data_IF_863150911296
#
_entry.id   IF_863150911296
#
_cell.length_a   1.000
_cell.length_b   1.000
_cell.length_c   1.000
_cell.angle_alpha   90.00
_cell.angle_beta   90.00
_cell.angle_gamma   90.00
#
_symmetry.space_group_name_H-M   'P 1'
#
loop_
_entity.id
_entity.type
_entity.pdbx_description
1 polymer ?
#
# COMPACT_ATOMS: atom_id res chain seq x y z
N UNK A 1 3.71 -31.66 -7.72
CA UNK A 1 2.53 -30.64 -6.87
C UNK A 1 1.39 -30.68 -7.42
N UNK A 2 0.22 -31.24 -7.38
CA UNK A 2 -0.92 -31.16 -7.93
C UNK A 2 -1.94 -30.03 -7.60
N UNK A 3 -1.53 -29.16 -6.48
CA UNK A 3 -2.04 -27.92 -5.64
C UNK A 3 -2.37 -27.35 -7.01
N UNK A 4 -1.37 -26.83 -7.83
CA UNK A 4 -1.52 -25.78 -8.92
C UNK A 4 -1.68 -26.53 -10.18
N UNK A 5 -2.15 -28.04 -10.89
CA UNK A 5 -2.88 -28.41 -11.99
C UNK A 5 -4.21 -27.68 -11.92
N UNK A 6 -5.18 -27.54 -11.45
CA UNK A 6 -6.29 -26.66 -11.43
C UNK A 6 -6.45 -25.00 -10.82
N UNK A 7 -7.02 -24.51 -11.22
CA UNK A 7 -7.59 -23.52 -10.15
C UNK A 7 -7.16 -23.50 -9.03
N UNK A 8 -6.53 -22.54 -8.20
CA UNK A 8 -5.51 -22.65 -6.92
C UNK A 8 -6.77 -21.93 -6.10
N UNK A 9 -7.18 -22.94 -5.10
CA UNK A 9 -8.35 -22.21 -4.14
C UNK A 9 -7.65 -22.26 -2.64
N UNK A 10 -7.27 -21.44 -2.61
CA UNK A 10 -6.56 -21.30 -0.68
C UNK A 10 -6.21 -19.87 -0.36
N UNK A 11 -6.25 -19.57 0.88
CA UNK A 11 -6.12 -18.57 1.46
C UNK A 11 -4.67 -18.13 1.69
N UNK A 12 -4.44 -19.18 1.99
CA UNK A 12 -2.45 -19.25 2.64
C UNK A 12 -2.24 -20.72 2.32
N UNK A 13 -0.77 -20.68 2.40
CA UNK A 13 -0.19 -21.88 2.28
C UNK A 13 0.51 -22.31 3.74
N UNK A 14 0.08 -23.82 4.38
CA UNK A 14 1.04 -24.02 5.88
C UNK A 14 1.87 -25.28 4.94
N UNK A 15 3.07 -25.21 5.14
CA UNK A 15 4.67 -26.05 4.86
C UNK A 15 4.17 -26.96 6.28
N UNK A 16 4.34 -28.31 5.30
CA UNK A 16 4.64 -29.00 6.26
C UNK A 16 6.09 -29.20 6.96
N UNK A 17 7.33 -28.58 6.63
CA UNK A 17 8.55 -28.20 7.21
C UNK A 17 8.78 -26.90 6.75
N UNK A 18 9.57 -26.49 7.54
CA UNK A 18 10.34 -24.87 7.62
C UNK A 18 11.01 -25.02 6.14
N UNK A 19 11.56 -26.63 6.02
CA UNK A 19 12.40 -27.03 4.73
C UNK A 19 11.86 -26.51 3.52
N UNK A 20 10.76 -26.90 3.45
CA UNK A 20 9.49 -27.14 2.36
C UNK A 20 9.21 -25.47 1.54
N UNK A 21 9.66 -24.42 2.34
CA UNK A 21 9.45 -23.01 2.04
C UNK A 21 9.82 -22.84 0.88
N UNK A 22 11.68 -23.02 0.57
CA UNK A 22 12.37 -22.81 -0.22
C UNK A 22 12.63 -23.14 -1.47
N UNK A 23 11.64 -24.56 -1.60
CA UNK A 23 10.85 -25.22 -2.83
C UNK A 23 10.02 -24.39 -3.68
N UNK A 24 9.17 -23.39 -2.54
CA UNK A 24 8.50 -22.98 -3.61
C UNK A 24 8.39 -20.90 -3.65
N UNK A 25 9.24 -20.82 -2.39
CA UNK A 25 8.92 -19.13 -2.23
C UNK A 25 10.76 -19.03 -2.44
N UNK A 26 10.63 -17.54 -2.94
CA UNK A 26 11.65 -16.73 -2.19
C UNK A 26 12.09 -16.60 -0.86
N UNK A 27 12.62 -17.09 0.54
CA UNK A 27 12.26 -16.50 1.63
C UNK A 27 13.88 -16.08 1.86
N UNK A 28 14.02 -15.39 2.37
CA UNK A 28 15.31 -15.04 3.36
C UNK A 28 15.39 -15.62 4.98
N UNK A 29 16.57 -15.16 5.32
CA UNK A 29 16.43 -15.45 6.81
C UNK A 29 15.39 -14.74 7.59
N UNK A 30 16.26 -13.50 7.69
CA UNK A 30 15.00 -12.91 7.98
C UNK A 30 13.21 -12.93 7.85
N UNK A 31 12.89 -12.97 6.68
CA UNK A 31 11.45 -13.83 6.24
C UNK A 31 11.99 -15.36 7.34
N UNK A 32 12.44 -16.10 7.23
CA UNK A 32 11.82 -17.22 8.03
C UNK A 32 11.84 -16.77 9.68
N UNK A 33 12.30 -16.20 10.37
CA UNK A 33 12.49 -15.34 11.66
C UNK A 33 11.34 -14.86 12.01
N UNK A 34 11.30 -14.35 11.21
CA UNK A 34 9.08 -13.49 11.42
C UNK A 34 8.34 -14.62 11.29
N UNK A 35 8.66 -15.72 10.08
CA UNK A 35 7.16 -16.28 10.28
C UNK A 35 7.56 -17.50 11.27
N UNK A 36 9.00 -17.49 11.91
CA UNK A 36 8.83 -18.60 12.77
C UNK A 36 9.31 -17.92 14.28
N UNK A 37 8.24 -16.44 14.48
CA UNK A 37 8.03 -16.20 15.84
C UNK A 37 7.05 -16.62 16.57
N UNK A 38 6.77 -16.50 18.12
CA UNK A 38 5.68 -16.62 18.53
C UNK A 38 4.47 -16.98 17.81
N UNK A 39 3.88 -15.69 17.61
CA UNK A 39 2.51 -15.50 16.78
C UNK A 39 2.18 -16.03 15.56
N UNK A 40 3.56 -17.09 15.23
CA UNK A 40 3.33 -17.63 13.74
C UNK A 40 2.59 -16.49 12.75
N UNK A 41 3.14 -15.54 12.20
CA UNK A 41 2.34 -14.69 11.40
C UNK A 41 2.16 -15.01 9.82
N UNK A 42 0.93 -14.40 9.30
CA UNK A 42 0.84 -14.45 8.04
C UNK A 42 1.80 -13.52 6.99
N UNK A 43 2.52 -14.18 6.09
CA UNK A 43 3.31 -13.17 5.42
C UNK A 43 2.91 -13.73 3.68
N UNK A 44 3.08 -12.37 3.14
CA UNK A 44 3.14 -12.64 1.78
C UNK A 44 4.70 -12.93 1.12
N UNK A 45 4.55 -14.02 0.62
CA UNK A 45 6.51 -14.25 -0.24
C UNK A 45 6.31 -14.35 -1.37
N UNK A 46 7.21 -13.97 -2.13
CA UNK A 46 7.21 -13.89 -3.81
C UNK A 46 7.87 -15.32 -4.16
N UNK A 47 7.35 -16.02 -4.92
CA UNK A 47 7.61 -17.22 -5.52
C UNK A 47 8.52 -17.17 -6.25
N UNK A 48 9.30 -18.51 -6.47
CA UNK A 48 10.80 -18.74 -7.32
C UNK A 48 9.94 -18.92 -8.39
N UNK A 49 10.62 -17.92 -9.80
CA UNK A 49 10.73 -17.79 -11.17
C UNK A 49 10.90 -19.52 -11.62
N UNK A 50 11.68 -19.72 -11.38
CA UNK A 50 11.62 -21.43 -11.67
C UNK A 50 10.22 -22.25 -11.46
N UNK A 51 9.98 -22.08 -10.35
CA UNK A 51 8.76 -22.78 -9.70
C UNK A 51 7.53 -22.02 -10.79
N UNK A 52 7.22 -20.96 -10.78
CA UNK A 52 5.80 -20.14 -11.21
C UNK A 52 6.30 -20.75 -12.95
N UNK A 53 6.98 -20.62 -13.61
CA UNK A 53 7.22 -21.23 -15.07
C UNK A 53 6.84 -22.90 -15.17
N UNK A 54 7.26 -23.69 -14.68
CA UNK A 54 7.12 -24.86 -14.57
C UNK A 54 5.64 -25.53 -14.00
N UNK A 55 4.88 -24.41 -13.71
CA UNK A 55 3.25 -24.78 -12.88
C UNK A 55 2.45 -23.44 -13.93
N UNK A 56 2.81 -22.90 -14.38
CA UNK A 56 2.43 -21.89 -15.18
C UNK A 56 1.54 -20.93 -14.37
N UNK A 57 1.86 -20.50 -13.32
CA UNK A 57 1.08 -19.71 -12.41
C UNK A 57 0.97 -18.18 -13.15
N UNK A 58 0.12 -17.08 -12.62
CA UNK A 58 -0.40 -16.21 -13.25
C UNK A 58 0.22 -15.07 -12.30
N UNK A 59 -0.17 -15.17 -11.12
CA UNK A 59 0.59 -14.59 -9.59
C UNK A 59 2.12 -14.81 -9.34
N UNK A 60 2.70 -13.27 -8.89
CA UNK A 60 3.92 -13.58 -8.48
C UNK A 60 4.47 -13.84 -6.80
N UNK A 61 3.42 -14.03 -6.09
CA UNK A 61 3.42 -14.02 -4.80
C UNK A 61 2.14 -14.98 -4.23
N UNK A 62 2.46 -15.18 -3.07
CA UNK A 62 1.05 -16.21 -2.60
C UNK A 62 1.51 -16.05 -0.72
N UNK A 63 0.54 -16.16 -0.26
CA UNK A 63 0.43 -16.29 0.86
C UNK A 63 0.69 -17.20 1.66
N UNK A 64 1.60 -17.57 3.30
CA UNK A 64 2.00 -18.24 3.76
C UNK A 64 2.15 -18.04 5.39
N UNK A 65 1.68 -18.81 5.89
CA UNK A 65 1.93 -19.07 7.63
C UNK A 65 2.62 -20.37 8.05
N UNK A 66 3.30 -20.62 9.33
CA UNK A 66 3.65 -21.81 10.22
C UNK A 66 2.70 -22.09 10.75
N UNK A 67 2.68 -23.38 10.85
CA UNK A 67 1.82 -23.86 12.05
C UNK A 67 1.40 -23.38 13.29
N UNK A 68 0.44 -22.77 13.91
CA UNK A 68 0.17 -22.26 15.34
C UNK A 68 -0.01 -22.78 16.12
N UNK A 69 -0.64 -24.29 15.90
CA UNK A 69 -0.98 -25.00 16.84
C UNK A 69 0.26 -26.38 16.67
N UNK A 70 -0.16 -27.21 17.90
CA UNK A 70 0.97 -28.87 17.78
C UNK A 70 0.29 -29.71 17.07
N UNK A 71 -0.98 -29.92 16.84
CA UNK A 71 -1.24 -30.98 15.92
C UNK A 71 -1.24 -30.17 14.51
N UNK A 72 -1.39 -29.15 14.09
CA UNK A 72 -1.42 -28.79 12.87
C UNK A 72 0.54 -29.16 12.63
N UNK A 73 1.31 -28.48 13.26
CA UNK A 73 2.92 -28.87 13.06
C UNK A 73 2.73 -30.09 13.33
N UNK A 74 2.94 -31.41 14.31
CA UNK A 74 2.78 -32.41 14.19
C UNK A 74 1.79 -32.94 13.05
N UNK A 75 0.80 -32.89 12.92
CA UNK A 75 0.25 -33.44 10.79
C UNK A 75 1.35 -33.38 9.88
N UNK A 76 1.71 -32.10 9.77
CA UNK A 76 2.66 -31.23 8.81
C UNK A 76 3.92 -32.26 8.82
N UNK A 77 4.70 -32.26 10.28
CA UNK A 77 6.00 -33.00 9.59
C UNK A 77 5.61 -34.85 9.63
N UNK A 78 4.25 -35.06 10.00
CA UNK A 78 4.06 -36.55 8.90
C UNK A 78 3.88 -36.58 7.90
N UNK A 79 3.37 -35.52 7.21
CA UNK A 79 2.77 -35.86 5.81
C UNK A 79 4.70 -35.14 5.32
N UNK A 80 4.95 -34.52 5.53
CA UNK A 80 6.67 -33.82 4.98
C UNK A 80 7.53 -35.30 4.62
N UNK A 81 7.28 -36.39 6.04
CA UNK A 81 7.57 -37.82 5.90
C UNK A 81 7.47 -38.63 4.45
N UNK A 82 6.19 -38.11 4.01
CA UNK A 82 5.33 -38.73 2.91
C UNK A 82 5.21 -37.82 1.75
N UNK A 83 6.32 -37.12 1.72
CA UNK A 83 6.76 -36.09 0.26
C UNK A 83 5.45 -35.44 0.16
N UNK A 84 4.87 -34.66 1.08
CA UNK A 84 3.71 -33.78 1.06
C UNK A 84 4.49 -32.50 1.40
N UNK A 85 4.68 -31.44 0.78
CA UNK A 85 5.40 -29.90 1.01
C UNK A 85 5.31 -28.83 1.69
N UNK A 86 3.29 -28.95 1.24
CA UNK A 86 2.33 -28.08 1.91
C UNK A 86 0.87 -28.49 1.98
N UNK A 87 0.37 -27.90 2.86
CA UNK A 87 -1.12 -27.79 2.79
C UNK A 87 -1.59 -26.27 2.15
N UNK A 88 -2.77 -26.80 1.61
CA UNK A 88 -3.45 -25.46 0.99
C UNK A 88 -4.68 -25.37 2.20
N UNK A 89 -4.72 -24.21 2.77
CA UNK A 89 -5.43 -23.44 4.07
C UNK A 89 -6.85 -22.83 3.01
N UNK A 90 -8.25 -23.58 2.99
CA UNK A 90 -9.05 -22.59 2.90
C UNK A 90 -9.71 -21.96 4.28
N UNK A 91 -10.41 -20.80 4.27
CA UNK A 91 -10.97 -20.40 5.73
C UNK A 91 -12.46 -20.45 5.18
N UNK A 92 -13.67 -21.54 5.93
CA UNK A 92 -14.43 -21.35 5.87
C UNK A 92 -15.26 -20.41 6.66
N UNK A 93 -14.69 -20.19 7.63
CA UNK A 93 -15.46 -19.01 8.89
C UNK A 93 -14.22 -18.05 9.09
N UNK A 94 -14.59 -16.55 8.74
CA UNK A 94 -13.36 -16.04 9.95
C UNK A 94 -13.94 -15.12 10.94
N UNK A 95 -13.88 -15.56 12.20
CA UNK A 95 -14.22 -14.79 13.60
C UNK A 95 -13.19 -13.92 13.46
N UNK A 96 -11.81 -13.74 13.81
CA UNK A 96 -10.80 -12.41 13.20
C UNK A 96 -10.00 -12.50 12.39
N UNK A 97 -9.23 -11.20 11.87
CA UNK A 97 -8.44 -11.16 11.19
C UNK A 97 -7.32 -11.77 11.57
N UNK A 98 -6.26 -12.11 10.44
CA UNK A 98 -4.44 -12.86 10.87
C UNK A 98 -4.33 -11.70 10.61
N UNK A 99 -2.94 -12.21 12.20
CA UNK A 99 -2.06 -11.09 12.20
C UNK A 99 -1.31 -11.41 11.25
N UNK A 100 -0.85 -10.24 9.99
CA UNK A 100 -0.88 -10.43 8.71
C UNK A 100 0.58 -9.55 8.48
N UNK A 101 1.57 -9.47 8.22
CA UNK A 101 2.24 -8.69 8.30
C UNK A 101 3.24 -8.69 7.02
N UNK A 102 3.92 -7.53 6.21
CA UNK A 102 5.32 -7.90 5.74
C UNK A 102 6.29 -7.26 6.40
N UNK A 103 7.42 -7.37 5.75
CA UNK A 103 9.13 -7.11 6.22
C UNK A 103 9.42 -5.92 5.18
N UNK A 104 10.01 -4.96 5.94
CA UNK A 104 10.98 -3.75 4.79
C UNK A 104 12.08 -3.57 5.41
N UNK A 105 12.96 -4.03 4.73
CA UNK A 105 14.63 -4.14 5.50
C UNK A 105 14.68 -4.81 7.06
N UNK A 106 14.86 -3.65 7.47
CA UNK A 106 14.57 -4.57 9.32
C UNK A 106 13.31 -4.11 9.96
N UNK A 107 12.30 -3.70 9.25
CA UNK A 107 11.51 -3.08 9.97
C UNK A 107 10.39 -3.92 9.58
N UNK A 108 9.38 -4.26 10.77
CA UNK A 108 8.13 -5.13 10.75
C UNK A 108 6.31 -3.89 10.66
N UNK A 109 6.01 -4.50 8.90
CA UNK A 109 4.81 -3.58 9.14
C UNK A 109 3.92 -4.83 9.41
N UNK A 110 3.01 -4.10 10.42
CA UNK A 110 1.69 -5.20 10.29
C UNK A 110 0.86 -4.69 9.54
N UNK A 111 -0.07 -5.46 9.07
CA UNK A 111 -0.81 -4.98 7.72
C UNK A 111 -2.25 -5.11 8.33
N UNK A 112 -2.74 -6.07 9.18
CA UNK A 112 -3.99 -6.69 9.64
C UNK A 112 -3.53 -7.20 10.88
N UNK A 113 -5.01 -7.37 11.62
CA UNK A 113 -4.79 -7.89 13.03
C UNK A 113 -4.42 -8.03 14.48
N UNK A 114 -5.31 -7.70 15.19
CA UNK A 114 -4.82 -6.97 16.67
C UNK A 114 -4.40 -7.99 17.74
N UNK A 115 -4.12 -9.19 17.42
CA UNK A 115 -3.68 -10.00 18.56
C UNK A 115 -2.41 -9.94 19.11
N UNK A 116 -1.87 -9.28 18.78
CA UNK A 116 -0.56 -8.75 18.97
C UNK A 116 -0.41 -7.47 20.15
N UNK A 117 -1.42 -6.49 19.84
CA UNK A 117 -2.07 -5.64 20.64
C UNK A 117 -2.11 -5.72 22.30
N UNK A 118 -1.92 -4.89 23.03
CA UNK A 118 -2.55 -5.21 24.42
C UNK A 118 -4.04 -5.28 24.39
N UNK A 119 -4.25 -6.65 25.23
CA UNK A 119 -5.89 -6.34 25.02
C UNK A 119 -6.77 -5.40 25.26
N UNK A 120 -6.27 -4.52 26.31
CA UNK A 120 -7.10 -4.06 26.97
C UNK A 120 -7.48 -2.66 25.57
N UNK A 121 -6.08 -2.16 25.03
CA UNK A 121 -6.27 -1.31 23.73
C UNK A 121 -7.07 -1.92 22.86
N UNK A 122 -7.00 -2.84 22.78
CA UNK A 122 -8.33 -3.77 21.17
C UNK A 122 -9.30 -3.81 21.76
N UNK A 123 -9.89 -4.00 22.71
CA UNK A 123 -11.32 -3.75 23.37
C UNK A 123 -11.62 -2.65 23.50
N UNK A 124 -10.60 -1.44 24.05
CA UNK A 124 -10.84 -0.07 24.05
C UNK A 124 -11.38 0.66 21.86
N UNK A 125 -10.43 0.44 21.12
CA UNK A 125 -10.78 0.21 20.02
C UNK A 125 -11.81 -0.03 19.45
N UNK A 126 -11.88 -1.01 19.60
CA UNK A 126 -12.90 -2.16 18.91
C UNK A 126 -14.93 -1.32 19.54
N UNK A 127 -14.58 -0.64 20.66
CA UNK A 127 -15.63 -0.54 21.36
C UNK A 127 -15.89 0.90 21.01
N UNK A 128 -14.83 2.04 19.73
CA UNK A 128 -15.56 3.12 19.34
C UNK A 128 -16.18 3.15 18.65
N UNK A 129 -17.17 3.90 18.04
CA UNK A 129 -18.00 4.15 16.93
C UNK A 129 -16.25 4.45 15.51
N UNK A 130 -15.73 5.32 15.69
CA UNK A 130 -14.61 5.59 15.01
C UNK A 130 -13.33 4.85 14.94
N UNK A 131 -12.98 3.22 15.13
CA UNK A 131 -12.39 2.84 15.12
C UNK A 131 -11.14 2.92 14.88
N UNK A 132 -10.97 3.31 13.46
CA UNK A 132 -9.81 4.01 12.98
C UNK A 132 -9.12 5.33 13.26
N UNK A 133 -9.58 6.23 13.92
CA UNK A 133 -9.78 7.33 14.71
C UNK A 133 -9.41 6.43 16.18
N UNK A 134 -9.53 5.66 16.71
CA UNK A 134 -9.39 5.04 18.14
C UNK A 134 -7.57 4.84 18.19
N UNK A 135 -8.10 3.68 16.58
CA UNK A 135 -6.62 3.32 16.80
C UNK A 135 -5.71 3.99 16.55
N UNK A 136 -5.64 5.63 15.57
CA UNK A 136 -4.62 6.82 15.17
C UNK A 136 -4.54 7.10 17.09
N UNK A 137 -5.44 7.36 17.74
CA UNK A 137 -5.09 8.03 19.07
C UNK A 137 -4.36 6.88 20.08
N UNK A 138 -4.66 5.56 19.99
CA UNK A 138 -3.80 4.81 20.76
C UNK A 138 -2.27 4.59 20.03
N UNK A 139 -2.09 5.16 18.99
CA UNK A 139 -0.64 5.04 18.00
C UNK A 139 0.13 6.08 18.79
N UNK A 140 -0.57 7.05 18.44
CA UNK A 140 -0.15 8.44 19.12
C UNK A 140 0.12 8.72 20.85
N UNK A 141 -0.62 8.34 21.62
CA UNK A 141 -0.85 8.45 23.03
C UNK A 141 0.60 7.46 23.43
N UNK A 142 1.24 7.12 22.54
CA UNK A 142 2.78 6.15 23.34
C UNK A 142 3.73 7.16 22.97
N UNK A 143 3.90 8.69 22.43
CA UNK A 143 4.75 9.25 21.71
C UNK A 143 4.56 10.59 22.73
N UNK A 144 5.67 11.33 23.44
CA UNK A 144 5.38 12.93 23.74
C UNK A 144 5.64 13.82 23.06
N UNK A 145 6.03 13.48 21.71
CA UNK A 145 6.19 14.33 20.90
C UNK A 145 5.30 15.30 20.22
N UNK A 146 5.43 16.29 19.78
CA UNK A 146 4.15 16.62 18.86
C UNK A 146 4.05 16.22 17.01
N UNK A 147 3.26 14.85 16.86
CA UNK A 147 3.52 13.85 16.05
C UNK A 147 2.44 14.70 15.00
N UNK A 148 3.35 14.45 13.74
CA UNK A 148 2.32 14.83 12.55
C UNK A 148 1.98 13.21 12.01
N UNK A 149 0.71 13.25 11.86
CA UNK A 149 0.38 11.48 11.54
C UNK A 149 0.01 11.61 10.28
N UNK A 150 0.50 10.49 9.37
CA UNK A 150 0.38 10.40 8.02
C UNK A 150 -0.38 9.20 8.19
N UNK A 151 -1.76 9.15 7.61
CA UNK A 151 -2.73 7.91 7.63
C UNK A 151 -3.19 8.01 6.37
N UNK A 152 -2.36 7.36 5.18
CA UNK A 152 -2.85 7.40 3.51
C UNK A 152 -3.36 5.69 3.86
N UNK A 153 -4.98 5.99 3.45
CA UNK A 153 -5.74 4.54 2.92
C UNK A 153 -6.11 4.56 1.53
N UNK A 154 -6.30 2.97 1.54
CA UNK A 154 -6.96 2.41 -0.01
C UNK A 154 -8.14 2.55 -0.01
N UNK A 155 -9.01 2.18 1.38
CA UNK A 155 -10.16 1.84 2.03
C UNK A 155 -11.22 3.49 2.25
N UNK A 156 -10.38 4.13 2.76
CA UNK A 156 -10.94 5.79 3.83
C UNK A 156 -10.23 7.32 2.70
N UNK A 157 -10.83 7.85 3.24
CA UNK A 157 -10.28 9.32 2.87
C UNK A 157 -8.60 9.56 3.82
N UNK A 158 -7.68 9.99 3.15
CA UNK A 158 -6.28 10.30 3.94
C UNK A 158 -6.32 11.27 4.98
N UNK A 159 -5.72 11.15 5.81
CA UNK A 159 -5.74 11.76 6.99
C UNK A 159 -3.85 12.12 7.17
N UNK A 160 -3.85 13.78 6.49
CA UNK A 160 -2.38 14.31 7.34
C UNK A 160 -3.05 14.85 8.45
N UNK A 161 -2.81 14.72 10.02
CA UNK A 161 -3.52 15.08 11.12
C UNK A 161 -1.84 15.48 11.82
N UNK A 162 -2.22 16.70 12.31
CA UNK A 162 -1.34 17.62 13.69
C UNK A 162 -2.11 18.01 14.84
N UNK A 163 -1.72 17.89 15.90
CA UNK A 163 -2.53 18.19 17.00
C UNK A 163 -3.15 17.49 17.22
N UNK A 164 -3.84 16.18 16.72
CA UNK A 164 -4.78 15.21 16.67
C UNK A 164 -6.17 15.66 16.25
N UNK A 165 -6.45 16.81 16.03
CA UNK A 165 -7.51 17.64 15.51
C UNK A 165 -7.47 18.07 14.10
N UNK A 166 -6.17 19.03 13.83
CA UNK A 166 -6.11 19.71 12.40
C UNK A 166 -5.68 19.01 11.23
N UNK A 167 -6.59 18.21 10.48
CA UNK A 167 -5.91 17.67 9.35
C UNK A 167 -5.53 18.75 8.07
N UNK A 168 -4.47 18.35 7.57
CA UNK A 168 -3.77 19.50 6.84
C UNK A 168 -4.28 19.00 5.23
N UNK A 169 -5.17 17.71 5.05
CA UNK A 169 -5.31 17.89 3.98
C UNK A 169 -6.69 17.75 3.38
N UNK A 170 -7.27 18.84 2.56
CA UNK A 170 -8.20 19.10 1.37
C UNK A 170 -8.45 19.06 0.33
N UNK A 171 -8.27 16.97 -0.14
CA UNK A 171 -8.38 16.46 -1.24
C UNK A 171 -9.72 16.47 -1.08
N UNK A 172 -10.41 16.81 -2.92
CA UNK A 172 -11.80 16.79 -3.10
C UNK A 172 -11.53 15.82 -4.91
N UNK A 173 -11.72 14.98 -5.05
CA UNK A 173 -11.34 13.95 -6.21
C UNK A 173 -12.85 14.35 -7.04
N UNK A 174 -12.74 14.47 -8.68
CA UNK A 174 -13.62 14.67 -9.27
C UNK A 174 -14.74 13.15 -9.48
N UNK A 175 -16.56 13.52 -9.85
CA UNK A 175 -17.01 12.25 -9.62
C UNK A 175 -16.93 11.68 -11.07
N UNK A 176 -16.15 12.24 -12.59
CA UNK A 176 -16.69 12.17 -13.90
C UNK A 176 -15.07 12.88 -14.65
N UNK A 177 -15.21 12.22 -15.06
CA UNK A 177 -13.94 12.83 -16.20
C UNK A 177 -14.52 14.03 -16.79
N UNK A 178 -15.38 14.51 -17.06
CA UNK A 178 -15.72 15.77 -17.81
C UNK A 178 -15.85 16.65 -16.42
N UNK A 179 -15.75 16.45 -15.27
CA UNK A 179 -15.41 17.86 -13.81
C UNK A 179 -13.84 17.80 -13.88
N UNK A 180 -12.81 16.61 -14.29
CA UNK A 180 -11.52 16.65 -14.43
C UNK A 180 -11.10 17.42 -15.05
N UNK A 181 -11.96 17.54 -16.58
CA UNK A 181 -11.42 17.94 -17.50
C UNK A 181 -11.66 19.73 -17.62
N UNK A 182 -13.01 20.08 -17.16
CA UNK A 182 -13.42 21.15 -16.70
C UNK A 182 -12.39 22.36 -15.55
N UNK A 183 -11.75 21.26 -14.47
CA UNK A 183 -10.77 21.62 -13.78
C UNK A 183 -9.68 21.96 -14.44
N UNK A 184 -8.99 20.83 -14.93
CA UNK A 184 -7.72 21.49 -15.85
C UNK A 184 -7.87 23.04 -16.67
N UNK A 185 -8.82 22.82 -17.95
CA UNK A 185 -9.27 24.21 -18.53
C UNK A 185 -9.57 24.80 -18.09
N UNK A 186 -9.48 25.46 -16.38
CA UNK A 186 -9.45 26.87 -16.22
C UNK A 186 -8.28 27.92 -16.16
N UNK A 187 -7.50 27.30 -16.42
CA UNK A 187 -5.89 27.94 -17.28
C UNK A 187 -6.02 27.72 -18.74
N UNK A 188 -5.07 28.55 -19.21
CA UNK A 188 -4.57 28.43 -20.86
C UNK A 188 -3.86 27.40 -21.22
N UNK A 189 -2.74 27.16 -19.98
CA UNK A 189 -1.70 26.06 -19.68
C UNK A 189 -2.45 24.75 -19.66
N UNK A 190 -3.36 24.68 -19.02
CA UNK A 190 -4.02 23.18 -19.14
C UNK A 190 -5.03 22.69 -20.08
N UNK A 191 -5.84 23.94 -20.64
CA UNK A 191 -6.46 23.83 -21.65
C UNK A 191 -6.07 23.60 -22.87
N UNK A 192 -4.94 23.95 -23.44
CA UNK A 192 -3.53 23.57 -24.14
C UNK A 192 -3.17 21.71 -24.54
N UNK A 193 -2.96 21.80 -23.10
CA UNK A 193 -2.53 20.34 -22.83
C UNK A 193 -3.24 19.59 -22.92
N UNK A 194 -4.54 19.64 -22.68
CA UNK A 194 -5.50 18.81 -22.75
C UNK A 194 -6.13 18.43 -24.50
N UNK A 195 -6.09 19.94 -24.88
CA UNK A 195 -6.33 19.74 -26.06
C UNK A 195 -5.20 19.04 -26.94
N UNK A 196 -4.03 19.44 -26.83
CA UNK A 196 -2.55 18.60 -27.46
C UNK A 196 -2.58 16.51 -26.74
N UNK A 197 -3.21 16.61 -25.69
CA UNK A 197 -3.33 14.98 -24.73
C UNK A 197 -4.47 14.69 -25.78
N UNK A 198 -5.67 14.78 -25.73
CA UNK A 198 -6.59 14.01 -26.88
C UNK A 198 -6.33 14.32 -28.37
N UNK A 199 -5.60 14.77 -28.93
CA UNK A 199 -4.88 14.30 -30.51
C UNK A 199 -3.39 12.99 -30.10
N UNK A 200 -3.13 12.82 -29.28
CA UNK A 200 -2.39 11.38 -29.05
C UNK A 200 -2.72 10.27 -27.96
N UNK A 201 -3.63 10.64 -27.41
CA UNK A 201 -4.12 9.62 -26.15
C UNK A 201 -5.85 9.64 -26.26
N UNK A 202 -6.85 8.77 -25.88
CA UNK A 202 -8.10 9.03 -25.61
C UNK A 202 -8.11 9.38 -24.27
N UNK A 203 -9.02 10.28 -24.43
CA UNK A 203 -9.55 11.27 -22.98
C UNK A 203 -10.56 9.69 -22.58
N UNK A 204 -10.38 9.90 -21.13
CA UNK A 204 -11.72 9.15 -20.55
C UNK A 204 -13.37 9.51 -20.33
N UNK A 205 -13.76 8.56 -20.38
CA UNK A 205 -15.54 9.07 -20.60
C UNK A 205 -16.23 8.06 -19.74
N UNK A 206 -15.85 8.54 -17.94
CA UNK A 206 -16.61 7.39 -17.63
C UNK A 206 -16.98 8.37 -16.24
N UNK A 207 -17.52 7.59 -15.03
CA UNK A 207 -18.17 8.08 -13.78
C UNK A 207 -16.87 7.62 -12.90
N UNK A 208 -16.46 7.93 -11.89
CA UNK A 208 -15.81 7.57 -11.06
C UNK A 208 -16.47 7.62 -9.81
N UNK A 209 -16.24 6.22 -9.07
CA UNK A 209 -16.50 5.88 -7.63
C UNK A 209 -14.81 6.03 -6.85
N UNK A 210 -15.37 6.95 -6.33
CA UNK A 210 -13.66 7.18 -5.37
C UNK A 210 -14.02 7.40 -3.90
N UNK A 211 -13.23 7.24 -3.26
CA UNK A 211 -12.51 8.14 -2.51
C UNK A 211 -11.54 9.08 -1.98
N UNK A 212 -12.00 10.40 -1.64
CA UNK A 212 -10.82 11.41 -1.08
C UNK A 212 -9.46 10.71 -1.01
N UNK A 213 -8.56 9.96 -1.28
CA UNK A 213 -7.61 9.04 -0.85
C UNK A 213 -6.51 9.33 -2.40
N UNK A 214 -4.90 9.32 -1.99
CA UNK A 214 -4.00 9.31 -2.88
C UNK A 214 -4.02 7.90 -3.27
N UNK A 215 -4.64 7.03 -3.06
CA UNK A 215 -5.09 5.53 -3.82
C UNK A 215 -5.55 5.73 -4.68
N UNK A 216 -7.21 6.70 -4.80
CA UNK A 216 -7.85 7.03 -5.46
C UNK A 216 -7.34 7.74 -6.62
N UNK A 217 -6.11 8.76 -6.49
CA UNK A 217 -5.32 9.87 -7.56
C UNK A 217 -5.02 8.61 -8.08
N UNK A 218 -3.82 8.45 -7.37
CA UNK A 218 -3.06 7.33 -8.06
C UNK A 218 -3.84 6.23 -9.45
N UNK A 219 -5.05 5.79 -8.83
CA UNK A 219 -6.27 5.13 -9.75
C UNK A 219 -6.41 5.83 -11.17
N UNK A 220 -7.03 7.13 -11.14
CA UNK A 220 -7.13 7.85 -11.92
C UNK A 220 -6.01 8.18 -12.72
N UNK A 221 -4.90 8.65 -11.94
CA UNK A 221 -3.53 8.50 -12.68
C UNK A 221 -3.06 6.70 -13.41
N UNK A 222 -3.33 6.00 -12.77
CA UNK A 222 -3.26 4.71 -13.71
C UNK A 222 -4.29 4.50 -14.56
N UNK A 223 -5.75 4.84 -14.92
CA UNK A 223 -6.35 5.19 -15.98
C UNK A 223 -5.82 6.21 -17.44
N UNK A 224 -5.13 7.31 -16.85
CA UNK A 224 -4.92 8.16 -18.03
C UNK A 224 -3.66 7.33 -18.47
N UNK A 225 -2.56 6.64 -17.88
CA UNK A 225 -1.86 5.98 -18.24
C UNK A 225 -2.03 4.80 -18.98
N UNK A 226 -2.99 4.36 -18.71
CA UNK A 226 -3.80 3.60 -19.49
C UNK A 226 -3.56 1.77 -18.71
N UNK A 227 -3.15 1.81 -17.87
CA UNK A 227 -2.59 0.97 -16.54
C UNK A 227 -3.78 -0.64 -16.45
N UNK A 228 -5.07 -0.38 -16.03
CA UNK A 228 -6.32 -1.22 -15.96
C UNK A 228 -7.31 -0.57 -16.52
N UNK A 229 -8.68 -1.52 -16.72
CA UNK A 229 -9.56 -0.77 -17.07
C UNK A 229 -10.65 -0.26 -16.28
N UNK A 230 -10.53 -0.77 -15.23
CA UNK A 230 -11.26 0.50 -14.13
C UNK A 230 -10.19 0.79 -13.06
N UNK A 231 -10.62 1.93 -11.82
CA UNK A 231 -10.09 2.48 -10.96
C UNK A 231 -8.83 1.72 -10.48
N UNK A 232 -9.55 0.86 -9.60
CA UNK A 232 -8.87 -0.10 -8.90
C UNK A 232 -8.30 -0.77 -9.37
N UNK A 233 -7.82 -1.64 -10.84
CA UNK A 233 -7.11 -2.30 -11.28
C UNK A 233 -5.85 -1.10 -11.84
N UNK A 234 -6.40 -0.31 -12.16
CA UNK A 234 -5.47 0.87 -12.52
C UNK A 234 -4.33 1.14 -11.25
N UNK A 235 -5.27 1.97 -10.16
CA UNK A 235 -4.35 1.93 -9.04
C UNK A 235 -3.40 0.51 -8.32
N UNK A 236 -3.78 -0.43 -8.35
CA UNK A 236 -3.74 -1.96 -8.01
C UNK A 236 -1.83 -2.04 -9.18
N UNK A 237 -2.13 -2.00 -10.17
CA UNK A 237 -1.02 -2.10 -11.36
C UNK A 237 -0.27 -1.03 -11.06
N UNK A 238 -0.43 0.07 -10.95
CA UNK A 238 0.34 1.59 -11.11
C UNK A 238 1.21 1.26 -9.90
N UNK A 239 0.95 0.98 -8.49
CA UNK A 239 1.65 0.76 -7.26
C UNK A 239 2.29 -0.46 -7.35
N UNK A 240 2.13 -2.02 -7.81
CA UNK A 240 2.82 -2.93 -8.20
C UNK A 240 3.94 -2.32 -9.48
N UNK A 241 3.89 -1.47 -10.14
CA UNK A 241 4.80 -1.04 -11.19
C UNK A 241 5.99 -0.60 -10.23
N UNK A 242 5.52 0.07 -9.48
CA UNK A 242 6.26 1.13 -8.48
C UNK A 242 6.94 0.08 -7.23
N UNK A 243 6.45 -1.13 -6.97
CA UNK A 243 7.31 -1.97 -6.36
C UNK A 243 7.88 -2.53 -6.61
N UNK A 244 8.07 -3.29 -8.24
CA UNK A 244 8.94 -3.92 -8.26
C UNK A 244 9.80 -3.36 -9.30
N UNK A 245 9.61 -1.89 -9.47
CA UNK A 245 10.58 -0.99 -9.98
C UNK A 245 12.22 -0.73 -9.25
N UNK A 246 12.94 -0.87 -10.41
CA UNK A 246 14.72 -1.21 -10.00
C UNK A 246 15.15 0.39 -10.55
N UNK A 247 14.25 1.34 -11.22
CA UNK A 247 14.77 2.62 -11.47
C UNK A 247 15.25 3.30 -10.30
N UNK A 248 16.49 4.41 -10.56
CA UNK A 248 17.32 5.05 -9.05
C UNK A 248 15.85 6.12 -9.14
N UNK A 249 15.59 6.17 -10.13
CA UNK A 249 14.66 7.54 -10.41
C UNK A 249 13.22 7.58 -10.96
N UNK A 250 12.44 8.21 -10.54
CA UNK A 250 10.78 8.19 -11.56
C UNK A 250 11.17 9.78 -12.27
N UNK A 251 9.83 10.04 -13.15
CA UNK A 251 10.05 11.48 -13.39
C UNK A 251 9.34 12.36 -12.34
N UNK A 252 9.56 13.67 -12.04
CA UNK A 252 8.86 14.16 -10.91
C UNK A 252 7.58 14.86 -11.48
N UNK A 253 6.64 13.85 -10.34
CA UNK A 253 5.45 14.24 -10.57
C UNK A 253 4.52 15.44 -9.76
N UNK A 254 3.43 16.65 -10.19
CA UNK A 254 3.53 17.55 -9.56
C UNK A 254 2.50 17.20 -8.26
N UNK A 255 2.93 17.14 -6.50
CA UNK A 255 1.82 17.16 -5.62
C UNK A 255 1.63 18.92 -4.85
N UNK A 256 0.90 18.83 -5.47
CA UNK A 256 0.98 20.55 -4.33
C UNK A 256 -0.54 20.94 -4.02
N UNK A 257 -0.09 22.02 -3.28
CA UNK A 257 -1.57 22.34 -2.43
C UNK A 257 -1.69 23.61 -3.47
N UNK A 258 -3.34 24.37 -3.41
CA UNK A 258 -3.59 25.36 -3.70
C UNK A 258 -3.25 26.75 -2.68
N UNK A 259 -3.49 27.58 -3.30
CA UNK A 259 -3.43 29.11 -2.47
C UNK A 259 -4.55 28.99 -1.13
N UNK A 260 -5.68 28.34 -1.12
CA UNK A 260 -6.53 28.30 -0.08
C UNK A 260 -6.27 26.76 0.72
N UNK A 261 -5.39 26.15 0.67
CA UNK A 261 -4.59 25.26 0.62
C UNK A 261 -5.29 23.63 0.90
N UNK A 262 -5.95 23.85 -0.34
CA UNK A 262 -6.71 22.63 -1.13
C UNK A 262 -5.68 21.88 -1.72
N UNK A 263 -5.68 20.60 -1.72
CA UNK A 263 -4.63 20.08 -2.69
C UNK A 263 -5.30 19.73 -4.28
N UNK A 264 -4.47 20.41 -5.12
CA UNK A 264 -4.35 20.19 -5.96
C UNK A 264 -4.32 18.79 -6.98
N UNK A 265 -4.99 18.19 -7.32
CA UNK A 265 -5.27 16.99 -7.76
C UNK A 265 -4.55 17.40 -9.17
N UNK A 266 -5.30 18.27 -9.95
CA UNK A 266 -5.10 18.32 -11.24
C UNK A 266 -3.56 18.52 -12.01
N UNK A 267 -2.94 19.26 -11.04
CA UNK A 267 -1.41 19.30 -11.39
C UNK A 267 -0.43 18.02 -11.22
N UNK A 268 -0.63 17.25 -10.54
CA UNK A 268 -0.49 15.53 -10.41
C UNK A 268 -1.14 15.00 -11.98
N UNK A 269 -2.07 15.15 -12.02
CA UNK A 269 -2.26 14.44 -13.47
C UNK A 269 -2.28 15.04 -15.02
N UNK A 270 -1.60 16.54 -14.70
CA UNK A 270 -1.35 17.49 -16.06
C UNK A 270 0.07 16.99 -15.83
N UNK A 271 0.90 16.93 -15.01
CA UNK A 271 2.38 16.28 -14.98
C UNK A 271 2.59 14.84 -16.01
N UNK A 272 1.50 13.72 -15.37
CA UNK A 272 1.29 12.23 -15.87
C UNK A 272 1.27 12.96 -17.67
N UNK A 273 0.49 13.69 -18.05
CA UNK A 273 -0.48 13.87 -19.62
C UNK A 273 0.86 14.54 -20.26
N UNK A 274 1.76 15.55 -20.07
CA UNK A 274 2.62 15.94 -20.18
C UNK A 274 3.91 15.36 -20.36
N UNK A 275 3.89 14.13 -19.37
CA UNK A 275 5.16 13.52 -19.55
C UNK A 275 5.06 12.08 -20.83
N UNK A 276 3.57 11.91 -20.60
CA UNK A 276 3.19 10.91 -21.80
C UNK A 276 3.24 11.71 -23.17
N UNK A 277 3.10 13.04 -23.22
CA UNK A 277 2.96 14.05 -24.77
C UNK A 277 4.72 13.61 -24.71
N UNK A 278 5.64 13.88 -24.09
CA UNK A 278 7.03 13.85 -24.13
C UNK A 278 7.72 12.20 -24.72
N UNK A 279 6.59 11.29 -24.54
CA UNK A 279 6.90 9.81 -24.84
C UNK A 279 7.81 9.36 -23.91
N UNK A 280 7.35 9.77 -22.46
CA UNK A 280 8.04 9.01 -21.21
C UNK A 280 7.07 7.59 -21.30
N UNK A 281 7.58 6.55 -20.62
CA UNK A 281 7.58 5.12 -20.44
C UNK A 281 6.48 5.26 -19.29
N UNK A 282 5.13 4.63 -19.46
CA UNK A 282 4.31 4.50 -18.55
C UNK A 282 4.80 3.98 -17.05
N UNK A 283 5.97 2.95 -17.24
CA UNK A 283 6.46 2.09 -15.72
C UNK A 283 7.19 3.58 -15.23
N UNK A 284 7.96 4.86 -15.81
CA UNK A 284 8.47 5.00 -15.51
C UNK A 284 7.62 6.60 -14.71
N UNK A 285 6.91 6.90 -15.00
CA UNK A 285 5.77 7.75 -14.85
C UNK A 285 4.93 7.17 -13.43
N UNK A 286 4.64 6.20 -13.53
CA UNK A 286 4.19 5.41 -12.21
C UNK A 286 5.02 5.05 -11.34
N UNK A 287 6.05 5.06 -11.22
CA UNK A 287 7.00 5.05 -9.94
C UNK A 287 7.51 6.31 -9.73
N UNK A 288 7.45 7.31 -10.74
CA UNK A 288 7.73 8.86 -10.41
C UNK A 288 6.11 9.83 -9.50
N UNK A 289 5.43 9.07 -10.19
CA UNK A 289 4.16 9.66 -8.80
C UNK A 289 4.30 8.70 -7.56
N UNK A 290 4.45 7.67 -7.32
CA UNK A 290 4.88 7.23 -5.92
C UNK A 290 5.82 7.98 -5.38
N UNK A 291 6.80 8.17 -6.09
CA UNK A 291 8.57 8.58 -5.53
C UNK A 291 7.71 10.03 -5.14
N UNK A 292 7.21 10.68 -6.17
CA UNK A 292 6.95 12.22 -5.64
C UNK A 292 6.09 12.28 -4.79
N UNK A 293 4.53 11.79 -4.39
CA UNK A 293 4.07 11.48 -3.33
C UNK A 293 4.89 11.82 -1.76
N UNK A 294 5.88 10.93 -1.92
CA UNK A 294 7.07 10.33 -0.72
C UNK A 294 7.88 12.16 -0.20
N UNK A 295 7.87 12.38 -1.73
CA UNK A 295 8.42 13.92 -1.47
C UNK A 295 7.31 15.04 -1.00
N UNK A 296 5.83 15.01 -1.02
CA UNK A 296 5.06 15.70 -0.91
C UNK A 296 5.24 15.85 0.20
N UNK A 297 4.76 14.35 1.04
CA UNK A 297 4.95 14.27 2.42
C UNK A 297 6.30 14.73 3.28
N UNK A 298 7.20 14.34 3.00
CA UNK A 298 8.53 15.18 3.43
C UNK A 298 8.50 16.65 3.46
N UNK A 299 8.06 17.60 2.16
CA UNK A 299 8.04 18.43 2.37
C UNK A 299 7.46 19.26 3.46
N UNK A 300 5.23 18.77 3.19
CA UNK A 300 4.76 19.02 3.98
C UNK A 300 5.25 18.92 5.74
N UNK A 301 6.18 18.04 6.09
CA UNK A 301 6.64 17.67 7.47
C UNK A 301 7.97 18.49 7.57
N UNK A 302 8.58 18.62 6.92
CA UNK A 302 9.59 19.73 7.00
C UNK A 302 9.31 21.16 7.31
N UNK A 303 8.13 21.28 6.38
CA UNK A 303 7.67 22.92 7.03
C UNK A 303 6.95 23.13 8.44
N UNK A 304 6.17 21.78 8.71
CA UNK A 304 5.92 21.72 10.33
C UNK A 304 6.99 21.57 11.16
N UNK A 305 7.69 21.15 10.81
CA UNK A 305 9.27 21.37 11.78
C UNK A 305 9.98 22.78 11.96
N UNK A 306 9.94 23.36 10.70
CA UNK A 306 10.99 24.70 10.97
C UNK A 306 9.52 25.67 11.37
N UNK A 307 8.43 25.48 11.14
CA UNK A 307 7.37 26.19 11.93
C UNK A 307 6.74 25.27 13.78
N UNK A 308 8.12 24.67 14.05
CA UNK A 308 7.68 23.69 15.52
C UNK A 308 6.70 23.25 15.88
N UNK A 309 5.59 22.84 15.12
CA UNK A 309 4.73 22.40 15.18
C UNK A 309 4.37 20.76 14.86
N UNK A 310 5.54 20.50 14.58
CA UNK A 310 5.87 18.71 14.77
C UNK A 310 7.50 18.32 15.10
N UNK A 311 7.33 17.34 15.51
CA UNK A 311 8.84 16.99 16.26
C UNK A 311 8.89 15.25 15.64
N UNK A 312 7.97 14.95 15.45
CA UNK A 312 7.67 13.10 14.90
C UNK A 312 6.69 13.03 14.25
N UNK A 313 6.96 12.40 12.82
CA UNK A 313 5.99 11.95 11.91
C UNK A 313 5.80 10.43 11.97
N UNK A 314 4.38 9.72 11.74
CA UNK A 314 3.87 8.83 12.41
C UNK A 314 3.65 8.21 11.23
N UNK A 315 3.49 7.10 10.58
CA UNK A 315 3.68 6.35 9.26
C UNK A 315 2.50 5.38 9.33
N UNK A 316 1.54 5.33 8.94
CA UNK A 316 -0.07 4.29 8.82
C UNK A 316 -0.88 4.87 7.94
N UNK A 317 -1.68 3.53 7.93
CA UNK A 317 -2.85 3.70 6.77
C UNK A 317 -2.16 2.35 5.70
N UNK A 318 -3.73 2.07 4.75
CA UNK A 318 -3.64 0.45 4.00
C UNK A 318 -2.33 0.74 3.07
N UNK A 319 -2.28 1.97 2.72
CA UNK A 319 -1.69 2.42 1.51
C UNK A 319 -0.21 2.23 1.50
N UNK A 320 0.30 2.26 2.87
CA UNK A 320 1.87 2.03 3.29
C UNK A 320 2.21 0.19 2.80
N UNK A 321 1.40 -0.23 2.93
CA UNK A 321 1.27 -1.65 2.64
C UNK A 321 2.45 -1.65 1.00
N UNK A 322 2.11 -1.19 0.55
CA UNK A 322 3.51 -0.93 -0.85
C UNK A 322 4.61 -0.63 -0.89
N UNK A 323 5.40 -1.45 -0.72
CA UNK A 323 7.15 -1.11 -0.61
C UNK A 323 7.65 0.02 -1.03
N UNK A 324 7.48 0.49 -2.20
CA UNK A 324 8.12 1.76 -2.98
C UNK A 324 7.21 3.24 -2.01
N UNK A 325 6.08 3.20 -1.53
CA UNK A 325 5.92 4.09 -0.74
C UNK A 325 6.76 4.57 0.50
N UNK A 326 6.37 3.18 1.17
CA UNK A 326 6.67 3.24 2.60
C UNK A 326 8.41 3.39 2.36
N UNK A 327 8.89 2.65 1.54
CA UNK A 327 10.17 2.84 1.47
C UNK A 327 11.06 4.17 1.43
N UNK A 328 10.17 4.84 0.02
CA UNK A 328 10.78 6.53 0.34
C UNK A 328 9.99 7.31 1.52
N UNK A 329 9.14 7.02 1.77
CA UNK A 329 8.84 8.21 3.08
C UNK A 329 9.91 7.64 4.15
N UNK A 330 9.70 6.47 4.66
CA UNK A 330 10.49 6.66 5.50
C UNK A 330 12.47 6.81 5.20
N UNK A 331 12.82 6.61 3.96
CA UNK A 331 13.97 7.05 3.85
C UNK A 331 14.15 8.84 3.77
N UNK A 332 13.24 9.32 3.48
CA UNK A 332 12.92 11.00 3.20
C UNK A 332 12.64 11.96 4.71
N UNK A 333 11.39 11.12 5.38
CA UNK A 333 11.50 11.95 6.39
C UNK A 333 12.01 11.83 7.57
N UNK A 334 12.69 12.58 8.08
CA UNK A 334 13.83 13.05 9.56
C UNK A 334 12.39 12.31 10.43
N UNK A 335 13.27 11.75 11.47
CA UNK A 335 12.72 11.33 12.76
C UNK A 335 10.92 10.88 12.63
N UNK A 336 10.92 10.14 11.65
CA UNK A 336 9.86 9.43 11.70
C UNK A 336 9.68 8.06 12.26
N UNK A 337 8.50 7.39 12.69
CA UNK A 337 8.54 6.26 13.22
C UNK A 337 6.74 5.39 12.67
N UNK A 338 7.40 4.32 11.92
CA UNK A 338 5.86 3.38 11.49
C UNK A 338 5.22 3.13 12.46
N UNK A 339 3.63 3.01 12.11
CA UNK A 339 3.11 2.38 13.24
C UNK A 339 3.05 1.16 14.08
N UNK A 340 3.23 1.08 15.00
CA UNK A 340 3.10 -0.33 16.33
C UNK A 340 1.97 -0.93 16.07
N UNK A 341 0.70 -0.42 15.75
CA UNK A 341 -0.46 -1.37 15.16
C UNK A 341 -0.50 -1.25 14.04
N UNK A 342 -1.62 -2.15 13.40
CA UNK A 342 -2.00 -2.55 12.02
C UNK A 342 -2.42 -1.14 11.43
N UNK A 343 -2.21 -0.87 10.01
CA UNK A 343 -2.08 -0.27 9.21
C UNK A 343 -3.52 -0.42 8.76
N UNK A 344 -4.65 -0.71 9.15
CA UNK A 344 -6.04 -0.85 9.05
C UNK A 344 -7.24 -1.75 9.91
N UNK A 345 -7.90 -1.46 10.16
CA UNK A 345 -9.22 -1.95 11.10
C UNK A 345 -9.89 -3.20 10.52
#
# INVERSE_FOLDING_TARGET
>A
FSLFKNEFIGDFLLPCDIKAINSVFVCSNENLKLLASLEKPLMKLRLNAMFRKNHNLDFSDFKIRLARDLFCFALGLKLFENEYKFLSVKKIEEYQKDFYISALDEQVVVLEGFEFINAKARELIFSKEDKNMARISYLVSRYKEKAFILELSKDYEDILLINKELNLLKLCLPKHSKELYEEIKKDEIGARLLENFNKEFPLLDENFKLQNNFYSLLGLLGRVLNLGRNLQESASELLKIADESKMPRGVKIDYRLKEDKSFDYTRTLRSAMSFMLAGVDSANIAYGAVESLAYFLRDTYDELREKKQSDLALISGSLFEHKSLLKNTLKHLKNCQLSDVPLRI
#
